data_IF_002659124526
#
_entry.id   IF_002659124526
#
_cell.length_a   1.000
_cell.length_b   1.000
_cell.length_c   1.000
_cell.angle_alpha   90.00
_cell.angle_beta   90.00
_cell.angle_gamma   90.00
#
_symmetry.space_group_name_H-M   'P 1'
#
loop_
_entity.id
_entity.type
_entity.pdbx_description
1 polymer ?
#
# COMPACT_ATOMS: atom_id res chain seq x y z
N UNK A 1 1.57 3.90 30.33
CA UNK A 1 1.59 4.91 29.85
C UNK A 1 0.22 4.27 28.38
N UNK A 2 -0.54 4.97 28.15
CA UNK A 2 -1.89 4.34 27.17
C UNK A 2 -1.23 4.08 25.73
N UNK A 3 -0.04 4.32 25.52
CA UNK A 3 0.87 3.53 24.68
C UNK A 3 1.91 2.48 24.95
N UNK A 4 2.75 1.91 23.75
CA UNK A 4 3.84 1.10 24.10
C UNK A 4 5.16 2.27 24.10
N UNK A 5 5.93 2.02 24.64
CA UNK A 5 7.63 2.34 24.27
C UNK A 5 7.93 2.34 23.02
N UNK A 6 9.16 3.00 22.20
CA UNK A 6 9.63 2.88 21.25
C UNK A 6 10.51 1.32 21.31
N UNK A 7 11.07 1.04 22.50
CA UNK A 7 11.50 0.01 22.00
C UNK A 7 10.56 -1.52 22.63
N UNK A 8 9.24 -1.00 23.08
CA UNK A 8 8.69 -1.78 23.62
C UNK A 8 7.43 -2.40 21.75
N UNK A 9 7.79 -0.96 21.05
CA UNK A 9 6.85 -1.49 19.87
C UNK A 9 8.43 -2.23 19.03
N UNK A 10 9.18 -2.09 19.27
CA UNK A 10 9.97 -2.58 18.30
C UNK A 10 9.88 -4.02 18.60
N UNK A 11 9.64 -4.73 19.88
CA UNK A 11 9.44 -6.15 20.36
C UNK A 11 8.04 -6.18 19.99
N UNK A 12 7.19 -5.97 19.98
CA UNK A 12 5.79 -6.55 19.65
C UNK A 12 6.62 -6.45 17.90
N UNK A 13 6.59 -5.49 16.93
CA UNK A 13 7.07 -5.88 15.75
C UNK A 13 7.72 -6.94 15.82
N UNK A 14 9.09 -7.34 16.33
CA UNK A 14 9.24 -8.84 15.99
C UNK A 14 8.47 -9.87 16.20
N UNK A 15 7.79 -9.96 17.41
CA UNK A 15 6.70 -11.13 17.78
C UNK A 15 5.78 -11.20 16.60
N UNK A 16 5.07 -10.20 16.07
CA UNK A 16 4.34 -10.26 15.08
C UNK A 16 4.89 -10.59 13.36
N UNK A 17 6.45 -10.17 13.26
CA UNK A 17 7.45 -10.89 12.46
C UNK A 17 7.64 -12.01 12.26
N UNK A 18 7.58 -12.94 13.74
CA UNK A 18 7.99 -14.06 13.55
C UNK A 18 7.07 -15.27 13.06
N UNK A 19 5.84 -14.30 13.51
CA UNK A 19 4.25 -15.04 13.32
C UNK A 19 3.97 -14.97 11.89
N UNK A 20 4.29 -13.98 11.38
CA UNK A 20 4.20 -13.79 9.79
C UNK A 20 5.03 -14.83 9.15
N UNK A 21 6.52 -14.69 9.32
CA UNK A 21 7.22 -15.51 8.57
C UNK A 21 6.97 -16.74 8.92
N UNK A 22 6.46 -17.77 10.18
CA UNK A 22 6.15 -18.73 10.38
C UNK A 22 4.78 -19.41 9.58
N UNK A 23 3.83 -18.27 8.58
CA UNK A 23 2.58 -18.47 7.99
C UNK A 23 3.21 -19.39 7.02
N UNK A 24 2.01 -20.46 6.77
CA UNK A 24 2.29 -21.65 5.73
C UNK A 24 2.00 -20.87 3.95
N UNK A 25 2.34 -21.05 2.50
CA UNK A 25 2.11 -20.64 1.66
C UNK A 25 0.86 -20.40 1.07
N UNK A 26 -0.16 -21.07 1.74
CA UNK A 26 -1.60 -21.26 1.25
C UNK A 26 -2.15 -19.88 2.07
N UNK A 27 -1.57 -19.52 3.03
CA UNK A 27 -1.94 -18.95 3.98
C UNK A 27 -1.36 -17.58 3.68
N UNK A 28 -0.26 -17.32 3.26
CA UNK A 28 0.15 -16.34 2.86
C UNK A 28 -0.38 -15.67 1.36
N UNK A 29 -0.83 -16.15 0.42
CA UNK A 29 -1.77 -16.05 -0.83
C UNK A 29 -2.62 -15.30 -0.18
N UNK A 30 -3.59 -16.58 0.38
CA UNK A 30 -4.90 -16.14 1.02
C UNK A 30 -4.52 -14.46 1.49
N UNK A 31 -4.42 -14.73 3.10
CA UNK A 31 -4.08 -13.65 3.51
C UNK A 31 -3.46 -12.25 2.66
N UNK A 32 -2.58 -12.51 1.35
CA UNK A 32 -2.40 -11.65 0.52
C UNK A 32 -3.28 -10.96 -0.30
N UNK A 33 -4.27 -11.66 -0.64
CA UNK A 33 -5.55 -11.54 -1.47
C UNK A 33 -6.48 -10.95 -1.21
N UNK A 34 -6.51 -11.09 0.10
CA UNK A 34 -7.41 -10.01 1.26
C UNK A 34 -6.47 -8.75 1.55
N UNK A 35 -5.67 -8.67 1.72
CA UNK A 35 -4.79 -7.31 2.07
C UNK A 35 -4.63 -6.58 0.58
N UNK A 36 -4.26 -7.35 -0.81
CA UNK A 36 -4.49 -6.59 -2.48
C UNK A 36 -5.86 -5.96 -2.22
N UNK A 37 -6.76 -6.64 -2.10
CA UNK A 37 -8.43 -6.22 -2.16
C UNK A 37 -8.56 -4.71 -1.74
N UNK A 38 -8.29 -4.90 0.21
CA UNK A 38 -8.20 -4.12 0.74
C UNK A 38 -8.00 -2.59 0.51
N UNK A 39 -6.68 -3.12 -0.18
CA UNK A 39 -5.40 -1.62 -0.43
C UNK A 39 -6.59 -1.03 -1.94
N UNK A 40 -7.11 -2.11 -2.51
CA UNK A 40 -7.71 -1.61 -3.90
C UNK A 40 -8.92 -1.03 -3.51
N UNK A 41 -10.06 -1.45 -2.23
CA UNK A 41 -10.90 -0.74 -2.07
C UNK A 41 -10.38 0.80 -1.55
N UNK A 42 -9.62 0.96 -0.85
CA UNK A 42 -9.21 2.24 -0.50
C UNK A 42 -8.30 3.30 -2.09
N UNK A 43 -7.74 2.56 -2.79
CA UNK A 43 -8.03 3.04 -4.18
C UNK A 43 -8.95 3.25 -5.21
N UNK A 44 -10.04 2.50 -4.83
CA UNK A 44 -11.22 2.48 -5.74
C UNK A 44 -11.83 3.75 -4.97
N UNK A 45 -11.69 3.78 -3.60
CA UNK A 45 -12.64 4.64 -2.78
C UNK A 45 -12.34 6.46 -3.23
N UNK A 46 -10.48 6.25 -3.23
CA UNK A 46 -9.94 7.36 -3.52
C UNK A 46 -10.32 7.98 -4.91
N UNK A 47 -10.58 7.16 -6.50
CA UNK A 47 -10.91 7.77 -7.55
C UNK A 47 -11.57 8.24 -7.22
N UNK A 48 -13.20 7.40 -6.60
CA UNK A 48 -14.42 8.16 -6.72
C UNK A 48 -14.65 9.04 -5.74
N UNK A 49 -14.41 9.50 -4.83
CA UNK A 49 -14.33 10.93 -4.00
C UNK A 49 -13.60 11.78 -4.80
N UNK A 50 -12.30 11.70 -4.69
CA UNK A 50 -10.97 12.57 -5.19
C UNK A 50 -11.00 13.04 -6.61
N UNK A 51 -11.71 11.80 -7.27
CA UNK A 51 -11.49 12.55 -9.10
C UNK A 51 -13.23 12.22 -9.35
N UNK A 52 -14.10 11.88 -9.06
CA UNK A 52 -15.19 12.44 -9.71
C UNK A 52 -15.70 13.54 -9.69
N UNK A 53 -15.34 14.68 -9.23
CA UNK A 53 -15.52 15.79 -9.44
C UNK A 53 -14.41 16.66 -10.47
N UNK A 54 -14.14 17.14 -11.26
CA UNK A 54 -13.27 17.55 -12.50
C UNK A 54 -12.98 18.99 -12.08
N UNK A 55 -13.89 19.89 -12.05
CA UNK A 55 -14.02 20.80 -11.83
C UNK A 55 -13.51 21.54 -10.55
N UNK A 56 -13.49 20.98 -9.53
CA UNK A 56 -13.49 20.67 -8.20
C UNK A 56 -11.96 20.57 -8.33
N UNK A 57 -11.31 19.53 -9.16
CA UNK A 57 -10.04 19.43 -9.13
C UNK A 57 -9.09 20.81 -10.00
N UNK A 58 -9.60 20.70 -10.94
CA UNK A 58 -9.11 22.14 -11.45
C UNK A 58 -9.19 23.60 -10.95
N UNK A 59 -9.97 23.62 -10.36
CA UNK A 59 -10.70 24.71 -9.67
C UNK A 59 -9.25 24.88 -8.04
N UNK A 60 -9.16 23.62 -7.17
CA UNK A 60 -8.41 23.38 -6.08
C UNK A 60 -7.83 21.78 -6.17
N UNK A 61 -6.36 22.04 -6.84
CA UNK A 61 -5.74 21.39 -7.00
C UNK A 61 -5.21 20.03 -5.26
N UNK A 62 -5.67 21.47 -4.35
CA UNK A 62 -4.95 20.65 -3.66
C UNK A 62 -5.85 20.21 -2.11
N UNK A 63 -7.50 20.38 -2.50
CA UNK A 63 -8.39 19.91 -2.09
C UNK A 63 -8.74 18.46 -2.68
N UNK A 64 -8.32 18.47 -3.83
CA UNK A 64 -8.53 17.38 -4.85
C UNK A 64 -7.86 15.99 -4.07
N UNK A 65 -6.32 16.66 -4.01
CA UNK A 65 -5.42 15.82 -2.83
C UNK A 65 -5.67 15.34 -2.08
N UNK A 66 -6.64 16.28 -1.01
CA UNK A 66 -6.50 15.99 0.52
C UNK A 66 -8.22 14.75 0.55
N UNK A 67 -8.92 15.10 -0.29
CA UNK A 67 -9.95 14.28 -0.78
C UNK A 67 -9.47 12.65 -0.82
N UNK A 68 -8.84 12.54 -1.98
CA UNK A 68 -8.58 11.47 -2.35
C UNK A 68 -7.41 11.08 -1.43
N UNK A 69 -6.47 11.03 -1.11
CA UNK A 69 -5.63 11.02 0.47
C UNK A 69 -6.38 10.62 1.06
N UNK A 70 -7.05 11.64 1.91
CA UNK A 70 -8.36 11.31 3.10
C UNK A 70 -9.23 10.23 3.58
N UNK A 71 -9.23 9.45 2.21
CA UNK A 71 -10.41 8.56 1.82
C UNK A 71 -9.67 7.28 1.91
N UNK A 72 -8.39 7.34 1.48
CA UNK A 72 -7.34 5.68 1.13
C UNK A 72 -6.85 5.19 2.20
N UNK A 73 -6.88 5.97 3.67
CA UNK A 73 -6.52 5.10 4.56
C UNK A 73 -7.30 4.28 5.16
N UNK A 74 -8.44 3.61 4.91
CA UNK A 74 -9.76 2.59 4.98
C UNK A 74 -8.79 1.31 4.36
N UNK A 75 -8.34 1.78 3.67
CA UNK A 75 -7.33 -0.14 2.73
C UNK A 75 -6.44 -0.23 4.12
N UNK A 76 -5.77 0.49 4.75
CA UNK A 76 -4.80 0.13 5.48
C UNK A 76 -5.36 -0.05 7.04
N UNK A 77 -6.56 0.09 7.59
CA UNK A 77 -7.18 -0.01 8.54
C UNK A 77 -7.57 -1.60 8.23
N UNK A 78 -8.53 -1.85 7.14
CA UNK A 78 -8.86 -3.15 6.99
C UNK A 78 -7.90 -4.31 7.04
N UNK A 79 -6.32 -4.12 6.53
CA UNK A 79 -5.42 -4.84 6.43
C UNK A 79 -4.47 -5.23 8.01
N UNK A 80 -4.38 -3.76 8.88
CA UNK A 80 -4.41 -4.03 9.93
C UNK A 80 -5.46 -4.35 11.15
N UNK A 81 -6.64 -4.01 11.11
CA UNK A 81 -7.75 -4.30 12.20
C UNK A 81 -8.14 -5.45 11.85
N UNK A 82 -8.73 -5.97 10.66
CA UNK A 82 -9.62 -7.43 9.81
C UNK A 82 -8.13 -7.85 10.17
N UNK A 83 -6.99 -7.84 9.57
CA UNK A 83 -5.98 -8.85 9.68
C UNK A 83 -5.66 -9.61 8.04
N UNK A 84 -4.98 -9.04 7.68
CA UNK A 84 -4.27 -9.55 6.46
C UNK A 84 -2.66 -9.59 6.48
N UNK A 85 -2.14 -9.53 5.31
CA UNK A 85 -1.08 -9.67 4.89
C UNK A 85 -0.33 -8.54 3.83
N UNK A 86 -0.47 -7.81 3.88
CA UNK A 86 0.40 -6.75 3.44
C UNK A 86 1.90 -7.04 3.28
N UNK A 87 2.81 -7.13 1.80
CA UNK A 87 3.74 -7.07 1.41
C UNK A 87 4.73 -5.96 2.21
N UNK A 88 4.04 -4.53 1.62
CA UNK A 88 4.67 -3.25 2.23
C UNK A 88 5.04 -2.99 3.67
N UNK A 89 3.86 -3.33 4.30
CA UNK A 89 3.99 -3.43 6.12
C UNK A 89 4.95 -4.72 6.03
N UNK A 90 4.74 -5.79 5.84
CA UNK A 90 5.52 -6.91 6.36
C UNK A 90 7.16 -6.77 6.06
N UNK A 91 7.55 -5.85 4.84
CA UNK A 91 8.83 -5.21 5.11
C UNK A 91 9.37 -4.79 5.97
N UNK A 92 8.51 -3.89 6.67
CA UNK A 92 9.05 -3.40 8.29
C UNK A 92 8.86 -3.97 9.41
N UNK A 93 8.10 -4.97 9.37
CA UNK A 93 7.69 -5.50 10.37
C UNK A 93 8.67 -7.35 10.36
N UNK A 94 8.52 -7.87 9.50
CA UNK A 94 9.50 -8.95 9.45
C UNK A 94 11.37 -8.90 9.35
N UNK A 95 11.62 -7.85 8.62
CA UNK A 95 13.14 -7.57 8.60
C UNK A 95 13.44 -7.11 10.52
N UNK A 96 13.22 -6.50 11.55
CA UNK A 96 13.50 -6.42 12.48
C UNK A 96 13.50 -8.22 13.10
N UNK A 97 12.72 -8.80 13.22
CA UNK A 97 12.63 -10.30 13.56
C UNK A 97 14.41 -10.93 12.69
N UNK A 98 14.29 -10.68 11.66
CA UNK A 98 15.43 -11.39 10.78
C UNK A 98 16.88 -10.99 11.47
N UNK A 99 16.81 -9.63 11.69
CA UNK A 99 17.89 -8.75 12.43
C UNK A 99 18.30 -9.35 14.16
N UNK A 100 17.14 -9.88 14.69
CA UNK A 100 17.79 -10.20 15.40
C UNK A 100 17.75 -11.70 15.95
N UNK A 101 17.90 -12.10 14.49
CA UNK A 101 17.74 -13.57 14.42
C UNK A 101 16.42 -14.24 14.95
N UNK A 102 15.43 -14.03 15.57
CA UNK A 102 14.52 -14.64 15.55
C UNK A 102 13.28 -15.17 14.72
N UNK A 103 13.78 -14.76 13.36
CA UNK A 103 13.25 -15.17 12.19
C UNK A 103 14.56 -15.28 10.68
N UNK A 104 13.97 -16.45 9.86
CA UNK A 104 14.98 -16.89 8.66
C UNK A 104 14.82 -15.79 7.81
N UNK A 105 15.96 -15.22 7.09
CA UNK A 105 15.96 -14.24 5.97
C UNK A 105 15.19 -15.31 4.69
N UNK A 106 15.34 -16.58 4.60
CA UNK A 106 14.46 -17.39 3.82
C UNK A 106 13.38 -17.45 3.67
N UNK A 107 12.83 -17.49 5.27
CA UNK A 107 11.02 -17.41 5.68
C UNK A 107 10.21 -15.70 5.21
N UNK A 108 11.71 -14.66 5.28
CA UNK A 108 11.48 -13.23 5.33
C UNK A 108 11.15 -13.58 3.29
N UNK A 109 11.54 -13.49 2.53
CA UNK A 109 11.65 -13.55 1.06
C UNK A 109 10.67 -14.63 0.84
N UNK A 110 10.55 -15.70 1.38
CA UNK A 110 8.73 -16.72 1.16
C UNK A 110 7.66 -16.03 1.33
N UNK A 111 8.20 -15.05 2.43
CA UNK A 111 6.46 -14.55 2.66
C UNK A 111 6.69 -13.10 1.99
N UNK A 112 7.70 -12.24 1.46
CA UNK A 112 7.44 -11.10 0.40
C UNK A 112 6.81 -11.40 -0.71
N UNK A 113 7.11 -13.11 -1.28
CA UNK A 113 7.02 -13.84 -2.75
C UNK A 113 5.70 -13.28 -2.95
N UNK A 114 5.05 -14.58 -1.79
CA UNK A 114 3.94 -15.29 -1.35
C UNK A 114 2.75 -14.39 -1.66
N UNK A 115 3.19 -13.45 -0.48
CA UNK A 115 2.15 -12.05 0.01
C UNK A 115 2.31 -11.37 -1.33
N UNK A 116 3.25 -10.84 -2.03
CA UNK A 116 3.14 -9.99 -3.00
C UNK A 116 2.57 -10.73 -4.10
N UNK A 117 2.56 -11.78 -4.29
CA UNK A 117 1.63 -12.34 -5.58
C UNK A 117 0.37 -12.52 -5.22
N UNK A 118 -0.22 -12.67 -3.48
CA UNK A 118 -1.65 -12.66 -3.48
C UNK A 118 -2.12 -11.26 -3.42
N UNK A 119 -1.66 -9.99 -2.82
CA UNK A 119 -1.49 -8.86 -2.86
C UNK A 119 -2.26 -8.51 -4.77
N UNK A 120 -1.44 -8.96 -5.25
CA UNK A 120 -1.74 -9.19 -7.01
C UNK A 120 -2.60 -9.15 -7.03
N UNK A 121 -3.10 -10.27 -7.03
CA UNK A 121 -4.63 -11.26 -7.57
C UNK A 121 -5.38 -10.60 -6.80
N UNK A 122 -5.27 -9.96 -5.66
CA UNK A 122 -6.24 -9.44 -4.85
C UNK A 122 -7.02 -7.81 -5.49
N UNK A 123 -5.88 -7.16 -5.90
CA UNK A 123 -5.94 -5.66 -6.31
C UNK A 123 -6.17 -5.86 -7.69
N UNK A 124 -6.18 -6.86 -8.45
CA UNK A 124 -6.81 -6.92 -9.88
C UNK A 124 -7.73 -7.36 -9.76
N UNK A 125 -8.33 -8.17 -9.06
CA UNK A 125 -9.55 -8.70 -8.74
C UNK A 125 -10.74 -7.72 -8.53
N UNK A 126 -9.98 -6.73 -7.64
CA UNK A 126 -11.25 -5.80 -7.01
C UNK A 126 -11.14 -4.81 -8.50
N UNK A 127 -10.10 -4.39 -9.12
CA UNK A 127 -9.53 -3.50 -10.19
C UNK A 127 -10.82 -4.04 -11.41
N UNK A 128 -11.14 -4.99 -11.32
CA UNK A 128 -11.58 -5.89 -13.21
C UNK A 128 -13.19 -6.57 -12.54
N UNK A 129 -13.76 -6.78 -11.43
CA UNK A 129 -14.70 -7.18 -11.30
C UNK A 129 -15.75 -6.03 -10.48
N UNK A 130 -14.81 -5.30 -9.36
CA UNK A 130 -15.61 -4.56 -8.69
C UNK A 130 -15.54 -3.25 -8.60
N UNK A 131 -14.29 -2.69 -9.49
CA UNK A 131 -14.79 -1.49 -10.04
C UNK A 131 -15.31 -1.05 -11.54
N UNK A 132 -14.51 -1.93 -12.43
CA UNK A 132 -14.46 -1.81 -14.42
C UNK A 132 -16.10 -2.48 -14.36
N UNK A 133 -16.13 -3.92 -14.05
CA UNK A 133 -17.31 -4.97 -14.37
C UNK A 133 -19.00 -4.49 -14.49
N UNK A 134 -18.83 -3.88 -12.78
CA UNK A 134 -20.17 -3.13 -12.17
C UNK A 134 -20.59 -1.69 -13.01
N UNK A 135 -19.77 -1.16 -13.67
CA UNK A 135 -19.72 -0.09 -14.27
C UNK A 135 -19.19 1.23 -13.47
N UNK A 136 -19.09 1.29 -12.05
CA UNK A 136 -18.79 2.06 -11.00
C UNK A 136 -17.70 3.25 -11.72
N UNK A 137 -16.49 2.05 -11.92
CA UNK A 137 -15.61 3.23 -12.76
C UNK A 137 -15.31 2.52 -14.22
N UNK A 138 -15.74 2.86 -15.04
CA UNK A 138 -15.75 2.48 -16.68
C UNK A 138 -16.55 3.53 -17.40
N UNK A 139 -15.49 4.09 -18.64
CA UNK A 139 -15.77 4.90 -19.44
C UNK A 139 -16.83 4.84 -20.50
N UNK A 140 -17.21 3.14 -20.84
CA UNK A 140 -18.19 2.91 -21.54
C UNK A 140 -19.85 3.25 -21.04
N UNK A 141 -20.23 3.46 -19.37
CA UNK A 141 -20.99 3.50 -19.02
C UNK A 141 -20.90 5.24 -18.00
N UNK A 142 -22.17 5.81 -18.42
CA UNK A 142 -22.40 7.34 -18.15
C UNK A 142 -22.32 7.30 -16.90
N UNK A 143 -22.90 6.66 -15.89
CA UNK A 143 -22.70 6.94 -14.26
C UNK A 143 -20.93 6.50 -13.73
N UNK A 144 -20.51 5.97 -14.59
CA UNK A 144 -18.61 5.40 -14.14
C UNK A 144 -17.77 5.92 -14.88
N UNK A 145 -18.32 7.42 -16.03
CA UNK A 145 -16.95 7.64 -17.18
C UNK A 145 -16.28 8.53 -16.49
N UNK A 146 -16.71 9.60 -15.83
CA UNK A 146 -15.47 10.83 -15.51
C UNK A 146 -14.90 10.15 -14.72
N UNK A 147 -15.10 9.04 -13.68
CA UNK A 147 -13.97 8.42 -13.10
C UNK A 147 -13.15 7.60 -13.72
N UNK A 148 -13.62 6.64 -14.77
CA UNK A 148 -12.76 6.14 -15.36
C UNK A 148 -11.82 6.75 -16.50
N UNK A 149 -12.09 7.74 -17.29
CA UNK A 149 -11.37 8.91 -17.79
C UNK A 149 -9.95 9.28 -16.30
N UNK A 150 -10.20 9.51 -15.21
CA UNK A 150 -9.53 10.00 -14.42
C UNK A 150 -8.31 9.08 -13.96
N UNK A 151 -9.39 7.91 -14.29
CA UNK A 151 -7.87 6.44 -13.86
C UNK A 151 -7.03 5.74 -14.97
N UNK A 152 -7.99 6.02 -16.49
CA UNK A 152 -6.91 6.08 -17.39
C UNK A 152 -5.32 7.22 -17.67
N UNK A 153 -6.23 8.45 -17.06
CA UNK A 153 -5.00 9.18 -16.95
C UNK A 153 -3.88 9.20 -15.17
N UNK A 154 -4.28 8.45 -14.56
CA UNK A 154 -3.67 7.83 -13.42
C UNK A 154 -2.62 6.98 -13.71
N UNK A 155 -2.92 5.58 -14.51
CA UNK A 155 -2.56 4.94 -14.85
C UNK A 155 -1.42 5.68 -15.83
N UNK A 156 -1.67 6.61 -16.82
CA UNK A 156 -0.71 7.11 -18.35
C UNK A 156 0.47 7.84 -16.96
N UNK A 157 0.24 8.57 -15.96
CA UNK A 157 0.63 9.55 -15.35
C UNK A 157 1.47 8.34 -14.67
N UNK A 158 1.14 7.41 -14.59
CA UNK A 158 2.38 6.60 -12.70
C UNK A 158 3.24 5.77 -13.87
N UNK A 159 2.98 5.47 -15.19
CA UNK A 159 4.09 4.84 -15.83
C UNK A 159 5.00 5.72 -16.56
N UNK A 160 4.82 6.75 -16.41
CA UNK A 160 5.42 8.19 -16.89
C UNK A 160 6.21 9.11 -16.29
N UNK A 161 6.60 8.36 -15.03
CA UNK A 161 7.14 8.99 -13.99
C UNK A 161 8.45 9.06 -13.95
N UNK A 162 9.22 7.67 -14.80
CA UNK A 162 10.62 7.49 -14.95
C UNK A 162 11.27 6.56 -13.71
N UNK A 163 12.27 6.09 -13.71
CA UNK A 163 12.79 5.06 -12.87
C UNK A 163 13.22 5.14 -11.81
N UNK A 164 13.87 6.62 -11.80
CA UNK A 164 14.87 6.70 -10.41
C UNK A 164 13.69 7.55 -9.55
N UNK A 165 12.74 8.71 -10.10
CA UNK A 165 11.52 9.14 -9.49
C UNK A 165 10.68 8.26 -8.53
N UNK A 166 10.79 7.44 -9.61
CA UNK A 166 9.57 6.18 -8.98
C UNK A 166 10.67 5.91 -7.79
N UNK A 167 11.65 5.24 -8.18
CA UNK A 167 11.99 4.59 -6.95
C UNK A 167 12.09 5.39 -5.22
N UNK A 168 12.29 6.46 -5.46
CA UNK A 168 12.55 7.76 -4.52
C UNK A 168 10.84 7.79 -3.97
N UNK A 169 10.27 7.95 -4.91
CA UNK A 169 8.80 8.23 -4.29
C UNK A 169 8.41 6.73 -3.99
N UNK A 170 8.62 5.48 -3.83
CA UNK A 170 8.29 4.14 -3.48
C UNK A 170 9.50 4.23 -2.27
N UNK A 171 10.16 4.88 -1.87
CA UNK A 171 11.34 4.94 -0.66
C UNK A 171 10.02 5.29 0.49
N UNK A 172 9.75 6.73 0.06
CA UNK A 172 8.99 7.93 0.83
C UNK A 172 7.89 7.41 1.25
N UNK A 173 7.15 6.43 0.51
CA UNK A 173 5.62 5.80 0.48
C UNK A 173 5.68 4.77 1.81
N UNK A 174 6.66 3.93 1.15
CA UNK A 174 6.62 2.77 2.33
C UNK A 174 7.70 3.22 3.67
N UNK A 175 8.21 3.88 3.78
CA UNK A 175 8.55 4.90 4.91
C UNK A 175 7.11 4.89 5.52
N UNK A 176 6.51 5.83 5.13
CA UNK A 176 5.14 6.58 6.07
C UNK A 176 4.26 5.33 6.59
N UNK A 177 4.31 4.10 5.77
CA UNK A 177 3.50 3.08 5.51
C UNK A 177 3.56 1.92 7.04
N UNK A 178 5.18 1.99 6.58
CA UNK A 178 5.85 0.98 7.78
C UNK A 178 5.81 2.13 9.53
N UNK A 179 5.62 3.17 9.18
CA UNK A 179 5.78 4.10 10.52
C UNK A 179 3.73 4.06 10.43
N UNK A 180 3.10 3.99 9.72
CA UNK A 180 1.49 3.91 10.19
C UNK A 180 1.21 2.32 10.76
N UNK A 181 1.85 1.69 10.42
CA UNK A 181 1.94 -0.01 10.76
C UNK A 181 2.17 0.45 12.26
N UNK A 182 3.73 0.68 12.53
CA UNK A 182 4.55 0.86 13.87
C UNK A 182 3.79 1.52 14.81
N UNK A 183 3.23 3.04 14.78
CA UNK A 183 2.02 3.52 15.16
C UNK A 183 0.89 2.74 15.94
N UNK A 184 0.53 1.75 14.40
CA UNK A 184 -0.78 0.60 15.44
C UNK A 184 -0.22 -0.34 16.22
N UNK A 185 0.84 -0.80 16.06
CA UNK A 185 1.45 -1.48 17.24
C UNK A 185 1.72 -0.81 18.62
N UNK A 186 2.03 0.48 18.41
CA UNK A 186 2.05 1.44 19.54
C UNK A 186 0.57 1.26 20.48
N UNK A 187 -0.32 1.52 19.57
CA UNK A 187 -1.76 1.69 19.98
C UNK A 187 -2.45 0.49 21.09
N UNK A 188 -3.16 1.14 21.88
CA UNK A 188 -3.78 -0.07 22.51
C UNK A 188 -5.35 -0.64 22.54
N UNK A 189 -5.86 0.28 21.46
CA UNK A 189 -6.97 0.56 21.51
C UNK A 189 -7.62 1.28 19.82
N UNK A 190 -8.77 0.43 19.40
CA UNK A 190 -9.44 0.80 18.00
C UNK A 190 -9.23 1.69 17.15
N UNK A 191 -9.52 3.11 18.17
CA UNK A 191 -9.94 4.31 17.47
C UNK A 191 -8.08 4.79 17.31
N UNK A 192 -7.52 4.14 18.75
CA UNK A 192 -6.40 5.01 18.54
C UNK A 192 -5.18 4.36 17.15
N UNK A 193 -5.58 3.19 16.70
CA UNK A 193 -4.61 2.39 15.18
C UNK A 193 -5.97 3.26 14.15
N UNK A 194 -6.72 3.22 14.34
CA UNK A 194 -7.65 4.48 13.09
C UNK A 194 -6.91 5.80 12.69
N UNK A 195 -6.62 6.77 14.12
CA UNK A 195 -5.80 7.64 13.83
C UNK A 195 -4.30 7.41 13.44
N UNK A 196 -3.57 6.90 14.09
CA UNK A 196 -2.27 6.08 14.21
C UNK A 196 -1.80 5.93 12.62
N UNK A 197 -2.87 5.04 11.76
CA UNK A 197 -2.80 4.90 10.32
C UNK A 197 -3.76 5.59 9.80
N UNK A 198 -4.65 6.58 9.83
CA UNK A 198 -4.58 7.44 9.01
C UNK A 198 -3.55 8.32 8.46
N UNK A 199 -3.21 9.53 9.14
CA UNK A 199 -2.41 10.52 9.17
C UNK A 199 -1.06 10.06 7.65
N UNK A 200 -0.80 9.19 8.16
CA UNK A 200 1.01 8.71 7.33
C UNK A 200 0.76 8.16 6.38
N UNK A 201 -0.88 7.46 6.36
CA UNK A 201 -1.12 7.19 4.64
C UNK A 201 -1.93 8.35 3.76
N UNK A 202 -2.75 8.90 4.75
CA UNK A 202 -3.37 10.07 3.70
C UNK A 202 -1.99 11.35 3.29
N UNK A 203 -1.23 11.33 3.85
CA UNK A 203 -0.08 11.97 3.62
C UNK A 203 1.01 11.68 2.55
N UNK A 204 1.15 9.83 2.87
CA UNK A 204 1.92 9.49 1.26
C UNK A 204 1.30 9.90 0.05
N UNK A 205 -0.24 8.94 -0.08
CA UNK A 205 -1.07 9.19 -0.86
C UNK A 205 -1.29 10.91 -1.78
N UNK A 206 -1.89 12.07 -0.78
CA UNK A 206 -1.93 13.35 -0.87
C UNK A 206 -0.42 13.75 -1.40
N UNK A 207 0.83 13.34 -1.42
CA UNK A 207 2.19 14.13 -1.81
C UNK A 207 2.48 13.28 -3.55
N UNK A 208 1.87 12.51 -2.98
CA UNK A 208 1.76 11.69 -4.54
C UNK A 208 3.16 10.64 -4.92
N UNK A 209 3.14 10.13 -3.38
CA UNK A 209 4.11 9.22 -3.36
C UNK A 209 3.85 7.70 -3.71
N UNK A 210 5.13 7.15 -4.29
CA UNK A 210 4.66 5.61 -5.23
C UNK A 210 4.32 4.05 -4.05
N UNK A 211 3.13 3.60 -4.06
CA UNK A 211 3.06 2.54 -3.50
C UNK A 211 2.76 1.10 -4.26
N UNK A 212 3.35 -0.14 -4.31
CA UNK A 212 3.68 -0.90 -5.58
C UNK A 212 2.18 -1.76 -5.17
N UNK A 213 1.46 -2.23 -4.31
CA UNK A 213 -0.19 -2.78 -4.32
C UNK A 213 -0.68 -2.04 -4.06
N UNK A 214 -0.81 -0.21 -4.47
CA UNK A 214 -1.63 0.42 -5.04
C UNK A 214 -1.96 0.62 -6.62
N UNK A 215 -0.70 0.05 -6.88
CA UNK A 215 -0.21 0.76 -8.67
C UNK A 215 -0.84 -0.79 -8.87
N UNK A 216 -0.73 -2.17 -8.04
CA UNK A 216 -1.58 -3.01 -9.12
C UNK A 216 -2.91 -2.93 -8.75
N UNK A 217 -3.92 -1.84 -8.36
CA UNK A 217 -4.87 -1.68 -8.64
C UNK A 217 -5.06 -0.72 -10.01
N UNK A 218 -4.49 0.54 -9.51
CA UNK A 218 -4.42 1.95 -10.38
C UNK A 218 -4.51 1.58 -11.55
N UNK A 219 -2.76 0.74 -11.76
CA UNK A 219 -2.56 0.91 -13.23
C UNK A 219 -3.49 -0.10 -14.07
N UNK A 220 -3.84 -1.41 -13.70
CA UNK A 220 -4.78 -2.52 -14.59
C UNK A 220 -6.32 -1.40 -14.53
N UNK A 221 -6.88 -1.02 -14.15
CA UNK A 221 -8.16 0.18 -13.43
C UNK A 221 -8.18 0.75 -14.95
N UNK A 222 -6.65 1.45 -15.17
CA UNK A 222 -6.97 2.30 -16.09
C UNK A 222 -6.40 1.82 -17.94
N UNK A 223 -5.86 0.43 -17.35
CA UNK A 223 -5.41 -0.24 -18.74
C UNK A 223 -7.22 -0.25 -18.84
N UNK A 224 -8.03 -1.23 -18.52
CA UNK A 224 -9.56 -1.50 -18.69
C UNK A 224 -10.20 -0.06 -19.09
N UNK A 225 -9.67 0.82 -18.85
CA UNK A 225 -10.60 2.48 -19.17
C UNK A 225 -9.78 2.91 -20.29
N UNK A 226 -8.78 2.24 -21.19
CA UNK A 226 -8.08 2.77 -22.19
C UNK A 226 -6.66 3.26 -22.11
N UNK A 227 -6.35 3.57 -21.41
CA UNK A 227 -5.04 4.28 -20.51
C UNK A 227 -4.05 3.28 -21.83
N UNK A 228 -3.43 4.33 -22.39
CA UNK A 228 -2.03 3.78 -23.27
C UNK A 228 -1.33 3.36 -22.71
N UNK A 229 -1.09 2.20 -22.04
CA UNK A 229 -0.33 1.84 -20.65
C UNK A 229 -0.06 0.25 -21.27
N UNK A 230 1.38 0.27 -22.19
CA UNK A 230 1.53 -1.78 -21.96
C UNK A 230 1.69 -2.17 -20.93
N UNK A 231 1.38 -3.65 -20.84
CA UNK A 231 1.92 -4.59 -19.64
C UNK A 231 3.41 -4.53 -19.24
N UNK A 232 4.81 -4.53 -20.43
CA UNK A 232 5.60 -3.97 -20.25
C UNK A 232 6.06 -2.51 -19.28
N UNK A 233 5.19 -1.32 -19.43
CA UNK A 233 5.54 -0.09 -18.77
C UNK A 233 4.82 -0.40 -17.03
N UNK A 234 3.52 -0.98 -17.22
CA UNK A 234 3.35 -1.59 -15.62
C UNK A 234 4.51 -2.09 -14.96
N UNK A 235 4.46 -3.22 -15.58
CA UNK A 235 5.95 -4.35 -14.67
C UNK A 235 7.21 -2.86 -14.66
N UNK A 236 7.67 -2.60 -15.68
CA UNK A 236 9.30 -2.39 -15.70
C UNK A 236 9.22 -1.04 -15.25
N UNK A 237 8.59 -0.06 -16.28
CA UNK A 237 8.98 1.43 -16.20
C UNK A 237 8.11 1.97 -14.45
N UNK A 238 6.94 1.27 -13.90
CA UNK A 238 6.31 1.38 -12.63
C UNK A 238 6.83 0.51 -11.80
N UNK A 239 6.13 -1.36 -11.80
CA UNK A 239 6.26 -1.58 -10.47
C UNK A 239 7.47 -2.09 -10.13
N UNK A 240 8.24 -2.54 -10.97
CA UNK A 240 9.85 -2.50 -10.29
C UNK A 240 10.53 -1.61 -9.68
N UNK A 241 10.69 -0.60 -10.12
CA UNK A 241 11.28 0.61 -9.23
C UNK A 241 10.49 0.91 -7.99
N UNK A 242 9.39 1.09 -8.39
CA UNK A 242 8.03 1.50 -6.85
C UNK A 242 8.07 0.32 -6.01
N UNK A 243 8.46 -0.96 -6.59
CA UNK A 243 8.43 -1.89 -5.08
C UNK A 243 10.42 -2.11 -4.72
N UNK A 244 11.01 -2.07 -5.22
CA UNK A 244 12.56 -1.24 -4.57
C UNK A 244 12.75 -0.39 -4.47
N UNK A 245 12.19 0.88 -4.20
CA UNK A 245 11.90 2.05 -3.27
C UNK A 245 11.08 1.39 -2.12
N UNK A 246 9.95 0.65 -2.22
CA UNK A 246 9.09 0.27 -0.67
C UNK A 246 9.93 -0.80 -0.32
N UNK A 247 10.53 -1.90 -0.99
CA UNK A 247 11.79 -2.41 0.05
C UNK A 247 12.49 -1.44 1.06
N UNK A 248 13.22 -0.73 0.56
CA UNK A 248 14.63 0.19 0.71
C UNK A 248 13.42 0.76 2.07
N UNK A 249 12.89 1.70 1.64
CA UNK A 249 11.41 2.93 2.47
C UNK A 249 11.27 2.06 3.81
N UNK A 250 10.49 0.64 4.00
CA UNK A 250 10.24 -0.50 4.94
C UNK A 250 11.37 -1.35 5.55
N UNK A 251 11.72 -2.06 5.11
CA UNK A 251 12.90 -2.56 5.60
C UNK A 251 14.37 -1.74 6.07
N UNK A 252 14.49 -0.96 5.49
CA UNK A 252 15.95 -0.12 5.38
C UNK A 252 15.37 1.06 6.56
N UNK A 253 14.19 1.79 6.13
CA UNK A 253 14.11 3.09 7.19
C UNK A 253 13.07 3.04 8.30
N UNK A 254 12.57 2.12 8.38
CA UNK A 254 11.84 1.48 9.53
C UNK A 254 12.36 0.08 10.50
N UNK A 255 12.25 -0.94 9.82
CA UNK A 255 12.54 -2.32 10.65
C UNK A 255 14.01 -2.11 10.84
N UNK A 256 14.81 -1.89 10.06
CA UNK A 256 16.31 -2.06 10.45
C UNK A 256 16.73 -1.15 11.30
N UNK A 257 16.60 0.82 10.96
CA UNK A 257 16.72 1.54 11.61
C UNK A 257 16.36 2.11 13.15
N UNK A 258 14.61 1.25 13.16
CA UNK A 258 14.19 1.17 14.73
C UNK A 258 15.27 0.02 15.46
N UNK A 259 15.26 -1.05 14.76
CA UNK A 259 16.07 -2.47 15.31
C UNK A 259 16.91 -1.48 15.36
N UNK A 260 17.86 -0.79 15.17
CA UNK A 260 19.52 -0.52 15.78
C UNK A 260 19.36 0.52 16.57
N UNK A 261 18.32 1.18 16.54
CA UNK A 261 18.33 2.07 17.73
C UNK A 261 17.80 1.54 19.05
N UNK A 262 16.32 0.68 18.65
CA UNK A 262 16.28 0.28 20.13
C UNK A 262 15.79 -0.99 20.88
N UNK A 263 16.67 -2.18 19.56
CA UNK A 263 16.30 -3.48 19.31
C UNK A 263 18.15 -4.34 19.45
N UNK A 264 19.15 -3.43 19.69
CA UNK A 264 20.29 -3.74 19.57
C UNK A 264 20.64 -4.42 21.15
N UNK A 265 19.94 -3.83 21.96
CA UNK A 265 20.68 -4.02 23.52
C UNK A 265 19.83 -5.45 24.02
#
# INVERSE_FOLDING_TARGET
MPFKSPKAIVEAACTAGCAKADLTIPKQLVMGFLAGAFIAFGGFLAIVVGRGSPELNAANPGLGKLLFGGVFPVGLMLVVIAGSELFTGNCGVITPACLTGAARWNALLRNWVFVYIGNFVGSVFVALFLAYWTGLVNVNVPAGQAVGEASAAIAEAKVNIGFFPALLRGIGCNWLVCLAVWMAIAADNIAGKILAIWWPIMAFVALGLEHSIANMFFIPLGMLNGASVTLGQFLFANLLPVTIGNIIGGAGFVGAVYWWIYGRD
#
